data_IF_335811904093
#
_entry.id   IF_335811904093
#
_cell.length_a   1.000
_cell.length_b   1.000
_cell.length_c   1.000
_cell.angle_alpha   90.00
_cell.angle_beta   90.00
_cell.angle_gamma   90.00
#
_symmetry.space_group_name_H-M   'P 1'
#
loop_
_entity.id
_entity.type
_entity.pdbx_description
1 polymer ?
#
# COMPACT_ATOMS: atom_id res chain seq x y z
N UNK A 1 -10.50 9.51 12.62
CA UNK A 1 -10.84 11.13 12.89
C UNK A 1 -11.10 11.77 12.27
N UNK A 2 -12.50 12.43 11.88
CA UNK A 2 -12.89 13.29 11.43
C UNK A 2 -11.84 14.43 10.65
N UNK A 3 -12.26 15.15 9.79
CA UNK A 3 -11.28 15.97 9.34
C UNK A 3 -11.60 17.17 10.05
N UNK A 4 -12.78 17.37 10.34
CA UNK A 4 -12.97 18.54 11.44
C UNK A 4 -12.85 18.81 12.55
N UNK A 5 -11.97 17.60 13.07
CA UNK A 5 -11.46 17.59 14.53
C UNK A 5 -9.52 18.24 14.21
N UNK A 6 -9.02 17.95 13.14
CA UNK A 6 -7.70 17.88 12.66
C UNK A 6 -7.99 20.02 11.89
N UNK A 7 -8.83 20.14 11.55
CA UNK A 7 -9.22 21.72 11.11
C UNK A 7 -9.05 22.78 12.64
N UNK A 8 -10.19 21.85 13.72
CA UNK A 8 -10.37 22.47 14.91
C UNK A 8 -8.78 22.54 16.44
N UNK A 9 -7.97 21.43 15.46
CA UNK A 9 -6.97 21.44 16.51
C UNK A 9 -5.47 22.52 15.87
N UNK A 10 -5.78 22.38 14.44
CA UNK A 10 -4.96 23.68 13.90
C UNK A 10 -5.50 24.90 13.91
N UNK A 11 -6.77 25.26 14.22
CA UNK A 11 -7.20 26.90 14.69
C UNK A 11 -6.73 27.29 15.92
N UNK A 12 -6.76 26.49 17.13
CA UNK A 12 -6.39 26.31 18.10
C UNK A 12 -4.96 26.32 18.53
N UNK A 13 -4.38 26.14 17.37
CA UNK A 13 -2.80 26.61 17.66
C UNK A 13 -2.29 27.80 16.68
N UNK A 14 -3.21 28.07 15.99
CA UNK A 14 -3.26 29.01 15.10
C UNK A 14 -4.29 29.86 14.92
N UNK A 15 -4.88 30.75 15.45
CA UNK A 15 -6.37 31.15 15.26
C UNK A 15 -5.95 32.60 14.55
N UNK A 16 -5.50 32.73 13.99
CA UNK A 16 -5.11 33.81 12.99
C UNK A 16 -5.46 33.74 10.99
N UNK A 17 -6.13 32.01 11.40
CA UNK A 17 -6.67 31.62 10.09
C UNK A 17 -8.27 31.42 10.88
N UNK A 18 -9.34 31.36 9.62
CA UNK A 18 -10.28 30.68 10.35
C UNK A 18 -10.29 29.40 10.13
N UNK A 19 -11.12 28.61 10.71
CA UNK A 19 -11.54 27.26 10.43
C UNK A 19 -12.01 26.62 9.45
N UNK A 20 -13.01 27.23 8.74
CA UNK A 20 -12.80 27.58 7.34
C UNK A 20 -12.19 27.87 6.47
N UNK A 21 -11.00 28.37 6.57
CA UNK A 21 -9.47 28.03 6.00
C UNK A 21 -8.88 27.03 5.77
N UNK A 22 -8.88 26.47 7.15
CA UNK A 22 -7.87 25.36 7.78
C UNK A 22 -8.85 23.88 7.27
N UNK A 23 -10.69 24.05 6.95
CA UNK A 23 -11.05 23.01 6.36
C UNK A 23 -10.43 22.84 4.97
N UNK A 24 -10.73 23.96 4.43
CA UNK A 24 -10.66 24.19 2.79
C UNK A 24 -9.01 23.49 2.22
N UNK A 25 -7.94 24.22 3.06
CA UNK A 25 -6.62 23.27 3.56
C UNK A 25 -6.39 22.09 3.22
N UNK A 26 -6.97 21.57 4.22
CA UNK A 26 -6.98 20.34 4.40
C UNK A 26 -7.33 19.27 3.55
N UNK A 27 -8.57 19.61 3.05
CA UNK A 27 -9.14 18.96 1.86
C UNK A 27 -8.65 18.98 0.85
N UNK A 28 -7.36 19.78 0.48
CA UNK A 28 -6.44 19.65 -1.13
C UNK A 28 -5.42 17.89 -0.48
N UNK A 29 -5.39 17.85 0.96
CA UNK A 29 -4.32 16.81 1.08
C UNK A 29 -5.39 15.55 1.93
N UNK A 30 -6.70 15.24 1.30
CA UNK A 30 -7.65 14.24 1.60
C UNK A 30 -7.32 12.68 1.48
N UNK A 31 -5.98 12.75 0.23
CA UNK A 31 -5.40 11.02 0.07
C UNK A 31 -4.66 11.51 0.99
N UNK A 32 -3.48 12.16 0.95
CA UNK A 32 -2.17 11.86 2.24
C UNK A 32 -2.75 11.74 3.05
N UNK A 33 -4.34 12.49 4.03
CA UNK A 33 -4.17 12.12 5.38
C UNK A 33 -4.74 11.01 5.25
N UNK A 34 -5.63 10.06 4.38
CA UNK A 34 -5.81 9.71 4.46
C UNK A 34 -4.81 7.94 3.93
N UNK A 35 -4.14 8.09 3.21
CA UNK A 35 -2.83 7.14 3.66
C UNK A 35 -2.03 7.33 4.99
N UNK A 36 -1.68 8.47 5.75
CA UNK A 36 -1.47 8.70 6.86
C UNK A 36 -2.20 8.02 7.96
N UNK A 37 -3.59 8.08 7.93
CA UNK A 37 -4.55 6.72 8.51
C UNK A 37 -4.10 5.48 8.30
N UNK A 38 -3.65 4.88 7.07
CA UNK A 38 -3.84 3.56 6.60
C UNK A 38 -2.36 3.35 7.43
N UNK A 39 -1.60 4.03 7.57
CA UNK A 39 -0.16 3.97 7.87
C UNK A 39 -0.22 3.59 9.37
N UNK A 40 -1.16 4.92 10.02
CA UNK A 40 -1.01 4.67 11.37
C UNK A 40 -1.86 3.28 12.23
N UNK A 41 -2.94 3.13 11.05
CA UNK A 41 -3.67 1.82 11.76
C UNK A 41 -2.99 0.35 11.31
N UNK A 42 -1.89 0.34 10.82
CA UNK A 42 -1.05 -0.70 10.41
C UNK A 42 -0.39 -0.62 11.46
N UNK A 43 0.35 0.83 11.58
CA UNK A 43 1.73 1.03 13.04
C UNK A 43 0.78 0.16 14.47
N UNK A 44 -0.34 1.13 14.48
CA UNK A 44 -1.05 0.75 15.55
C UNK A 44 -1.70 -0.91 15.94
N UNK A 45 -2.19 -1.63 15.31
CA UNK A 45 -2.22 -2.74 14.75
C UNK A 45 -1.09 -3.99 15.24
N UNK A 46 0.19 -3.31 14.46
CA UNK A 46 1.48 -4.11 14.60
C UNK A 46 2.18 -4.32 16.14
N UNK A 47 1.42 -3.08 16.63
CA UNK A 47 1.94 -2.33 18.91
C UNK A 47 1.02 -3.24 19.12
N UNK A 48 0.02 -3.36 18.88
CA UNK A 48 -1.05 -4.29 19.73
C UNK A 48 -0.84 -6.08 19.68
N UNK A 49 -0.21 -6.23 18.57
CA UNK A 49 0.21 -7.73 18.14
C UNK A 49 1.44 -7.97 18.88
N UNK A 50 2.59 -6.85 18.97
CA UNK A 50 4.00 -7.32 19.64
C UNK A 50 3.27 -7.13 21.48
N UNK A 51 2.63 -6.20 21.70
CA UNK A 51 2.07 -6.29 23.29
C UNK A 51 1.23 -7.47 23.59
N UNK A 52 0.35 -7.90 22.88
CA UNK A 52 -0.12 -9.49 23.14
C UNK A 52 0.95 -10.69 23.12
N UNK A 53 1.70 -10.91 22.21
CA UNK A 53 2.70 -11.36 22.46
C UNK A 53 3.72 -11.19 23.58
N UNK A 54 3.76 -10.38 24.01
CA UNK A 54 4.67 -10.32 25.52
C UNK A 54 4.55 -10.68 26.64
N UNK A 55 2.67 -10.04 26.64
CA UNK A 55 1.98 -10.90 27.69
C UNK A 55 1.56 -12.40 27.90
N UNK A 56 1.50 -13.01 26.75
CA UNK A 56 1.50 -14.76 26.39
C UNK A 56 2.54 -14.70 26.72
N UNK A 57 3.40 -14.45 26.64
CA UNK A 57 4.87 -15.33 26.89
C UNK A 57 5.59 -14.90 28.03
N UNK A 58 4.80 -14.59 28.93
CA UNK A 58 5.14 -14.94 30.34
C UNK A 58 6.57 -14.95 31.02
N UNK A 59 7.28 -14.46 30.27
CA UNK A 59 9.04 -14.98 30.86
C UNK A 59 9.64 -13.48 31.37
N UNK A 60 10.16 -13.27 32.08
CA UNK A 60 10.55 -12.09 32.94
C UNK A 60 11.56 -11.51 32.39
N UNK A 61 11.93 -11.14 31.14
CA UNK A 61 12.81 -10.54 30.33
C UNK A 61 13.76 -9.51 31.30
N UNK A 62 14.97 -9.86 32.05
CA UNK A 62 15.77 -9.13 32.43
C UNK A 62 16.28 -8.41 31.00
N UNK A 63 16.34 -6.47 31.41
CA UNK A 63 17.53 -6.02 29.99
C UNK A 63 18.25 -6.57 29.34
N UNK A 64 18.04 -6.73 27.94
CA UNK A 64 19.40 -6.74 27.29
C UNK A 64 20.59 -6.05 27.04
N UNK A 65 21.34 -6.67 27.69
CA UNK A 65 23.28 -6.13 27.89
C UNK A 65 23.33 -6.30 26.08
N UNK A 66 23.99 -5.59 25.56
CA UNK A 66 24.14 -5.22 24.23
C UNK A 66 25.67 -5.70 24.35
N UNK A 67 25.77 -7.07 24.16
CA UNK A 67 26.75 -7.76 23.99
C UNK A 67 26.94 -7.98 22.09
N UNK A 68 28.14 -7.35 22.02
CA UNK A 68 28.43 -6.88 20.90
C UNK A 68 30.26 -7.57 20.85
N UNK A 69 29.69 -8.92 20.14
CA UNK A 69 30.96 -9.40 19.02
C UNK A 69 30.11 -11.41 18.72
N UNK A 70 29.43 -11.04 17.65
CA UNK A 70 29.94 -12.19 16.79
C UNK A 70 29.74 -11.88 14.86
N UNK A 71 30.26 -12.91 14.77
CA UNK A 71 30.54 -12.88 13.19
C UNK A 71 29.66 -13.11 12.21
N UNK A 72 29.91 -11.39 11.29
CA UNK A 72 29.67 -12.04 9.90
C UNK A 72 29.62 -13.12 9.00
N UNK A 73 28.19 -13.54 8.72
CA UNK A 73 28.27 -14.69 7.77
C UNK A 73 28.42 -13.74 6.38
N UNK A 74 29.77 -14.26 5.75
CA UNK A 74 30.12 -13.76 4.09
C UNK A 74 29.62 -15.21 3.27
N UNK A 75 28.64 -14.86 2.63
CA UNK A 75 28.41 -15.53 1.34
C UNK A 75 27.06 -16.07 1.32
N UNK A 76 25.99 -14.81 1.15
CA UNK A 76 25.19 -14.84 0.13
C UNK A 76 25.18 -14.94 -1.54
N UNK A 77 25.88 -15.97 -2.30
CA UNK A 77 26.51 -15.84 -3.48
C UNK A 77 25.22 -15.51 -4.17
N UNK A 78 25.24 -14.56 -4.83
CA UNK A 78 24.23 -14.45 -5.99
C UNK A 78 24.86 -15.72 -6.97
N UNK A 79 23.84 -16.49 -6.43
CA UNK A 79 23.79 -17.66 -7.69
C UNK A 79 22.37 -17.31 -8.52
N UNK A 80 23.11 -16.47 -9.95
CA UNK A 80 22.77 -16.79 -11.31
C UNK A 80 21.93 -18.39 -10.76
N UNK A 81 21.22 -18.25 -10.48
CA UNK A 81 20.05 -19.23 -10.80
C UNK A 81 19.72 -19.49 -12.67
N UNK A 82 19.94 -20.30 -12.76
CA UNK A 82 19.85 -20.53 -14.06
C UNK A 82 18.17 -20.20 -14.12
N UNK A 83 18.02 -19.72 -15.66
CA UNK A 83 16.02 -19.28 -15.68
C UNK A 83 15.66 -20.26 -15.97
N UNK A 84 15.31 -21.29 -14.74
CA UNK A 84 14.21 -22.79 -15.08
C UNK A 84 13.34 -22.15 -15.96
N UNK A 85 12.74 -22.98 -16.70
CA UNK A 85 11.14 -22.45 -17.05
C UNK A 85 10.19 -21.86 -16.04
N UNK A 86 10.21 -20.96 -15.34
CA UNK A 86 9.13 -19.82 -14.81
C UNK A 86 8.29 -19.87 -15.63
N UNK A 87 7.05 -20.92 -15.20
CA UNK A 87 5.58 -20.76 -15.92
C UNK A 87 5.41 -19.42 -15.85
N UNK A 88 5.08 -18.82 -17.48
CA UNK A 88 5.10 -17.27 -17.25
C UNK A 88 3.98 -17.27 -16.96
N UNK A 89 2.51 -17.37 -17.13
CA UNK A 89 0.77 -17.36 -16.81
C UNK A 89 1.12 -17.75 -15.37
N UNK A 90 1.57 -18.77 -14.82
CA UNK A 90 1.79 -18.66 -13.07
C UNK A 90 2.61 -17.65 -12.42
N UNK A 91 3.81 -17.01 -13.12
CA UNK A 91 4.21 -16.35 -12.41
C UNK A 91 3.29 -14.53 -12.76
N UNK A 92 3.13 -14.61 -13.97
CA UNK A 92 1.91 -12.42 -13.63
C UNK A 92 1.19 -13.16 -13.04
N UNK A 93 -0.33 -14.10 -12.83
CA UNK A 93 -0.58 -13.92 -12.30
C UNK A 93 -0.69 -13.87 -10.66
N UNK A 94 0.17 -14.56 -10.00
CA UNK A 94 0.66 -14.47 -9.08
C UNK A 94 1.23 -12.83 -8.77
N UNK A 95 2.08 -12.51 -9.38
CA UNK A 95 2.64 -10.40 -9.32
C UNK A 95 0.86 -9.68 -9.84
N UNK A 96 -0.23 -9.65 -10.53
CA UNK A 96 -0.36 -9.06 -10.81
C UNK A 96 -2.16 -9.27 -9.15
N UNK A 97 -2.34 -10.26 -8.60
CA UNK A 97 -3.12 -10.87 -7.47
C UNK A 97 -1.99 -10.02 -6.15
N UNK A 98 -0.91 -9.95 -5.81
CA UNK A 98 -0.51 -9.50 -4.92
C UNK A 98 -0.38 -7.87 -5.18
N UNK A 99 -0.02 -7.25 -6.40
CA UNK A 99 0.10 -6.09 -6.58
C UNK A 99 -1.67 -5.16 -6.54
N UNK A 100 -2.59 -5.99 -6.63
CA UNK A 100 -3.79 -5.52 -6.31
C UNK A 100 -4.33 -5.62 -5.24
N UNK A 101 -3.63 -5.70 -3.94
CA UNK A 101 -3.49 -5.73 -2.49
C UNK A 101 -4.45 -7.08 -1.97
N UNK A 102 -4.91 -7.96 -3.05
CA UNK A 102 -5.76 -9.06 -2.55
C UNK A 102 -5.04 -9.49 -1.18
N UNK A 103 -4.18 -9.88 -0.97
CA UNK A 103 -4.03 -10.22 0.29
C UNK A 103 -3.55 -9.85 1.03
N UNK A 104 -4.00 -8.66 1.73
CA UNK A 104 -3.94 -7.93 3.01
C UNK A 104 -4.48 -8.27 4.09
N UNK A 105 -5.55 -8.87 3.51
CA UNK A 105 -6.98 -8.89 4.72
C UNK A 105 -7.03 -10.64 4.84
N UNK A 106 -6.20 -11.42 4.26
CA UNK A 106 -5.86 -12.84 4.30
C UNK A 106 -5.39 -13.49 4.96
N UNK A 107 -5.43 -14.86 5.28
CA UNK A 107 -4.63 -15.80 6.05
C UNK A 107 -3.73 -16.54 4.80
N UNK A 108 -2.37 -16.97 5.01
CA UNK A 108 -1.46 -17.73 3.67
C UNK A 108 -2.29 -18.28 3.41
N UNK A 109 -3.32 -19.25 3.98
CA UNK A 109 -3.85 -20.95 3.48
C UNK A 109 -5.32 -20.00 2.73
N UNK A 110 -5.37 -18.72 3.09
CA UNK A 110 -6.78 -18.03 2.18
C UNK A 110 -6.39 -17.78 1.10
N UNK A 111 -5.01 -16.71 0.81
CA UNK A 111 -4.68 -16.55 -0.43
C UNK A 111 -4.31 -18.13 -1.06
N UNK A 112 -3.82 -18.81 -1.02
CA UNK A 112 -3.90 -20.02 -1.68
C UNK A 112 -5.28 -20.40 -2.35
N UNK A 113 -6.17 -20.84 -1.42
CA UNK A 113 -7.27 -20.94 -1.77
C UNK A 113 -8.16 -19.73 -2.78
N UNK A 114 -7.94 -18.57 -2.69
CA UNK A 114 -8.94 -17.43 -3.29
C UNK A 114 -8.13 -17.26 -4.71
N UNK A 115 -5.98 -17.75 -4.85
CA UNK A 115 -6.24 -18.15 -6.34
C UNK A 115 -6.21 -19.18 -7.17
N UNK A 116 -6.49 -20.36 -6.21
CA UNK A 116 -6.78 -21.49 -6.92
C UNK A 116 -8.32 -21.03 -7.39
N UNK A 117 -9.62 -20.72 -7.11
CA UNK A 117 -10.72 -20.20 -6.97
C UNK A 117 -10.49 -19.08 -8.65
N UNK A 118 -9.24 -18.14 -8.87
CA UNK A 118 -9.00 -17.21 -9.59
C UNK A 118 -8.64 -17.98 -11.12
N UNK A 119 -7.57 -18.41 -10.72
CA UNK A 119 -6.85 -19.77 -11.51
C UNK A 119 -7.01 -20.97 -11.13
N UNK A 120 -8.03 -21.22 -11.99
CA UNK A 120 -7.94 -22.95 -11.79
C UNK A 120 -6.91 -23.94 -12.59
N UNK A 121 -6.06 -23.63 -12.83
CA UNK A 121 -4.93 -24.06 -13.58
C UNK A 121 -4.00 -24.65 -12.64
N UNK A 122 -4.15 -24.13 -10.82
CA UNK A 122 -3.04 -25.09 -10.36
C UNK A 122 -3.97 -24.96 -8.86
N UNK A 123 -4.12 -26.20 -8.02
CA UNK A 123 -4.47 -25.99 -6.62
C UNK A 123 -3.29 -24.90 -5.53
N UNK A 124 -4.54 -24.67 -4.52
CA UNK A 124 -3.86 -24.04 -3.85
C UNK A 124 -2.54 -24.56 -3.45
N UNK A 125 -1.99 -25.85 -3.28
CA UNK A 125 -0.83 -26.63 -2.55
C UNK A 125 0.09 -26.13 -4.12
N UNK A 126 -0.35 -26.06 -4.93
CA UNK A 126 1.08 -25.97 -6.26
C UNK A 126 1.48 -24.29 -6.24
N UNK A 127 -0.08 -23.75 -5.94
CA UNK A 127 0.71 -22.38 -5.51
C UNK A 127 1.59 -21.95 -4.70
N UNK A 128 1.24 -23.07 -3.44
CA UNK A 128 2.15 -22.38 -1.91
C UNK A 128 3.66 -22.99 -2.72
N UNK A 129 3.45 -23.87 -3.30
CA UNK A 129 5.20 -24.70 -4.04
C UNK A 129 5.47 -23.88 -4.58
N UNK A 130 4.71 -23.60 -5.83
CA UNK A 130 5.61 -22.41 -6.49
C UNK A 130 5.52 -20.78 -5.96
N UNK A 131 5.36 -20.48 -4.64
CA UNK A 131 5.65 -19.47 -3.93
C UNK A 131 6.93 -19.97 -3.50
N UNK A 132 7.29 -20.78 -2.68
CA UNK A 132 8.69 -21.55 -1.81
C UNK A 132 9.40 -21.58 -2.90
N UNK A 133 9.24 -21.89 -4.26
CA UNK A 133 10.16 -21.88 -5.35
C UNK A 133 10.62 -20.99 -5.94
N UNK A 134 9.84 -19.53 -6.39
CA UNK A 134 10.21 -18.59 -7.06
C UNK A 134 9.73 -17.26 -6.17
N UNK A 135 9.28 -16.84 -4.80
CA UNK A 135 8.75 -16.34 -3.65
C UNK A 135 9.94 -15.05 -4.02
N UNK A 136 11.08 -14.93 -3.71
CA UNK A 136 11.93 -13.90 -4.10
C UNK A 136 11.71 -12.79 -5.31
N UNK A 137 11.53 -13.69 -6.56
CA UNK A 137 11.56 -13.28 -7.61
C UNK A 137 10.32 -12.62 -7.89
N UNK A 138 8.96 -13.22 -7.73
CA UNK A 138 7.66 -12.70 -7.41
C UNK A 138 7.57 -11.21 -6.21
N UNK A 139 8.50 -11.33 -5.42
CA UNK A 139 8.53 -10.14 -4.68
C UNK A 139 8.92 -9.02 -5.06
N UNK A 140 10.71 -8.97 -5.79
CA UNK A 140 11.12 -8.09 -6.25
C UNK A 140 10.18 -8.11 -7.81
N UNK A 141 9.09 -8.24 -8.28
CA UNK A 141 8.05 -8.03 -9.10
C UNK A 141 7.13 -6.93 -8.92
N UNK A 142 6.19 -7.50 -7.65
CA UNK A 142 5.43 -6.74 -6.83
C UNK A 142 5.69 -5.25 -6.57
N UNK A 143 6.70 -5.10 -5.74
CA UNK A 143 7.58 -4.26 -5.48
C UNK A 143 7.59 -3.88 -6.78
N UNK A 144 8.18 -4.05 -7.92
CA UNK A 144 8.29 -3.13 -9.18
C UNK A 144 6.89 -2.49 -9.73
N UNK A 145 6.00 -3.24 -9.36
CA UNK A 145 3.98 -3.04 -9.85
C UNK A 145 4.25 -1.66 -9.29
N UNK A 146 4.43 -2.27 -7.57
CA UNK A 146 3.68 -0.89 -6.97
C UNK A 146 4.42 0.54 -7.01
N UNK A 147 5.55 0.16 -7.65
CA UNK A 147 6.61 1.75 -7.40
C UNK A 147 6.11 1.93 -8.86
N UNK A 148 5.54 1.50 -9.34
CA UNK A 148 5.10 2.20 -11.13
C UNK A 148 3.74 2.80 -10.93
N UNK A 149 2.90 2.05 -9.94
CA UNK A 149 1.37 2.33 -9.54
C UNK A 149 1.61 3.45 -8.83
N UNK A 150 2.77 4.00 -7.88
CA UNK A 150 2.88 5.50 -7.23
C UNK A 150 2.93 6.47 -8.42
N UNK A 151 3.64 5.94 -9.44
CA UNK A 151 4.32 6.98 -10.49
C UNK A 151 3.20 7.59 -10.97
N UNK A 152 2.45 6.81 -11.49
CA UNK A 152 0.86 6.67 -12.48
C UNK A 152 -0.41 7.63 -11.92
N UNK A 153 0.24 7.35 -10.44
CA UNK A 153 -1.75 8.06 -10.07
C UNK A 153 -1.27 9.92 -10.08
N UNK A 154 -0.06 9.94 -10.12
CA UNK A 154 0.39 11.53 -10.00
C UNK A 154 -0.40 12.20 -11.96
N UNK A 155 -0.62 11.57 -12.68
CA UNK A 155 -1.10 12.26 -13.69
C UNK A 155 -2.23 12.66 -14.33
N UNK A 156 -3.18 12.40 -13.17
CA UNK A 156 -4.28 13.10 -13.69
C UNK A 156 -5.16 13.76 -12.99
N UNK A 157 -4.25 14.39 -12.50
CA UNK A 157 -4.80 16.32 -11.75
C UNK A 157 -4.46 17.06 -12.33
N UNK A 158 -3.61 16.87 -13.62
CA UNK A 158 -3.42 18.02 -14.17
C UNK A 158 -4.24 18.87 -15.16
N UNK A 159 -5.59 17.91 -15.45
CA UNK A 159 -6.06 18.72 -17.23
C UNK A 159 -7.50 19.48 -16.67
N UNK A 160 -8.17 19.99 -15.61
CA UNK A 160 -8.99 20.50 -15.48
C UNK A 160 -8.61 21.82 -14.21
N UNK A 161 -7.99 22.89 -14.82
CA UNK A 161 -8.03 24.15 -14.61
C UNK A 161 -8.16 25.13 -15.57
N UNK A 162 -8.74 25.10 -16.64
CA UNK A 162 -9.00 26.11 -17.87
C UNK A 162 -10.30 25.31 -18.22
N UNK A 163 -11.52 25.34 -17.36
CA UNK A 163 -13.17 25.02 -17.73
C UNK A 163 -13.22 26.72 -18.75
N UNK A 164 -12.37 26.58 -19.34
CA UNK A 164 -13.17 27.47 -20.28
C UNK A 164 -13.66 27.43 -21.95
N UNK A 165 -15.24 26.53 -21.37
CA UNK A 165 -15.87 26.09 -22.90
C UNK A 165 -16.29 27.69 -23.27
N UNK A 166 -15.30 28.49 -24.20
CA UNK A 166 -15.90 29.41 -24.83
C UNK A 166 -16.92 29.34 -25.83
N UNK A 167 -18.03 29.20 -25.75
CA UNK A 167 -19.43 28.86 -26.23
C UNK A 167 -20.57 29.64 -25.75
N UNK A 168 -19.96 31.27 -25.62
CA UNK A 168 -21.11 32.03 -25.70
C UNK A 168 -21.03 32.32 -26.96
N UNK A 169 -22.17 31.48 -28.14
CA UNK A 169 -22.92 31.81 -29.17
C UNK A 169 -23.87 32.63 -29.06
N UNK A 170 -23.91 33.94 -29.39
CA UNK A 170 -24.64 35.19 -29.00
C UNK A 170 -25.37 35.00 -30.33
N UNK A 171 -26.51 34.58 -29.99
CA UNK A 171 -27.81 33.94 -30.96
C UNK A 171 -28.54 35.42 -30.77
N UNK A 172 -27.93 36.25 -31.45
CA UNK A 172 -28.83 37.55 -31.52
C UNK A 172 -30.14 37.20 -32.50
N UNK A 173 -31.30 37.16 -31.60
CA UNK A 173 -32.83 37.20 -32.47
C UNK A 173 -32.98 38.48 -32.84
N UNK A 174 -32.80 38.42 -34.21
CA UNK A 174 -33.43 39.43 -35.30
C UNK A 174 -35.25 38.77 -34.95
N UNK A 175 -35.58 40.23 -34.46
CA UNK A 175 -37.14 40.36 -34.53
C UNK A 175 -37.43 41.66 -34.62
N UNK A 176 -38.28 42.21 -35.98
CA UNK A 176 -38.82 43.11 -36.17
C UNK A 176 -38.49 44.46 -36.17
#
# INVERSE_FOLDING_TARGET
>A
MPLTSIASKMYEKMSHHSLKSWRSFISRYSSEVDTLKKKAFIARRKAENVAKREEASGVIASPPTVDKSSPEPEASGSMQQSVQDIDPDGFKTMTEFFADGFADNMSDDQVWEALAEWHPSRTAREWQDFWVKNGPEIKDEVDRLNSLADENDGYDQALDADGKTDADIDVKAEAY
#
